data_IF_565378938514
#
_entry.id   IF_565378938514
#
_cell.length_a   1.000
_cell.length_b   1.000
_cell.length_c   1.000
_cell.angle_alpha   90.00
_cell.angle_beta   90.00
_cell.angle_gamma   90.00
#
_symmetry.space_group_name_H-M   'P 1'
#
loop_
_entity.id
_entity.type
_entity.pdbx_description
1 polymer ?
#
# COMPACT_ATOMS: atom_id res chain seq x y z
N UNK A 1 -18.07 -41.36 -36.27
CA UNK A 1 -18.17 -41.12 -34.83
C UNK A 1 -18.65 -39.70 -34.75
N UNK A 2 -19.87 -40.09 -33.91
CA UNK A 2 -20.53 -38.65 -33.95
C UNK A 2 -20.26 -37.52 -33.48
N UNK A 3 -20.81 -36.47 -33.82
CA UNK A 3 -19.89 -35.02 -33.00
C UNK A 3 -19.99 -34.66 -31.16
N UNK A 4 -21.13 -35.38 -31.05
CA UNK A 4 -21.81 -35.55 -29.65
C UNK A 4 -20.76 -36.18 -28.78
N UNK A 5 -20.44 -37.02 -29.43
CA UNK A 5 -19.19 -37.93 -28.43
C UNK A 5 -18.20 -37.89 -28.47
N UNK A 6 -17.50 -37.06 -29.38
CA UNK A 6 -15.67 -36.38 -29.44
C UNK A 6 -16.22 -34.64 -28.63
N UNK A 7 -17.34 -34.32 -28.19
CA UNK A 7 -17.38 -33.08 -27.57
C UNK A 7 -17.66 -33.88 -25.75
N UNK A 8 -18.30 -34.52 -25.45
CA UNK A 8 -18.60 -35.10 -24.52
C UNK A 8 -17.36 -35.69 -23.85
N UNK A 9 -16.21 -36.29 -24.62
CA UNK A 9 -14.72 -36.35 -24.40
C UNK A 9 -14.00 -35.54 -23.98
N UNK A 10 -13.75 -34.66 -24.98
CA UNK A 10 -13.20 -32.88 -24.83
C UNK A 10 -13.30 -32.62 -23.72
N UNK A 11 -15.02 -32.68 -23.36
CA UNK A 11 -15.27 -31.54 -21.99
C UNK A 11 -14.99 -32.73 -20.64
N UNK A 12 -15.02 -34.00 -20.82
CA UNK A 12 -14.76 -34.55 -19.36
C UNK A 12 -12.90 -35.09 -19.20
N UNK A 13 -12.21 -34.65 -20.38
CA UNK A 13 -11.22 -34.70 -20.60
C UNK A 13 -10.56 -33.21 -19.63
N UNK A 14 -10.96 -32.29 -20.63
CA UNK A 14 -10.40 -30.70 -19.88
C UNK A 14 -11.00 -30.70 -18.22
N UNK A 15 -12.09 -31.09 -18.27
CA UNK A 15 -12.62 -30.95 -16.69
C UNK A 15 -11.97 -31.41 -15.56
N UNK A 16 -11.58 -32.84 -15.77
CA UNK A 16 -10.42 -33.80 -15.02
C UNK A 16 -8.99 -32.95 -14.83
N UNK A 17 -8.40 -32.46 -16.01
CA UNK A 17 -7.08 -31.60 -15.82
C UNK A 17 -6.95 -30.40 -15.02
N UNK A 18 -8.17 -29.77 -15.38
CA UNK A 18 -8.10 -28.85 -14.57
C UNK A 18 -8.61 -28.60 -12.89
N UNK A 19 -8.99 -29.80 -12.19
CA UNK A 19 -9.42 -30.41 -11.27
C UNK A 19 -8.08 -31.21 -10.51
N UNK A 20 -7.40 -31.78 -11.30
CA UNK A 20 -5.90 -32.87 -11.24
C UNK A 20 -4.16 -31.96 -11.19
N UNK A 21 -4.61 -30.64 -11.00
CA UNK A 21 -3.46 -29.81 -11.42
C UNK A 21 -3.11 -30.02 -9.70
N UNK A 22 -1.43 -30.18 -9.63
CA UNK A 22 -0.34 -30.61 -8.59
C UNK A 22 -0.80 -29.49 -6.75
N UNK A 23 -1.65 -29.85 -6.11
CA UNK A 23 -1.87 -29.27 -4.93
C UNK A 23 -1.22 -28.34 -4.77
N UNK A 24 -0.16 -28.24 -4.75
CA UNK A 24 0.97 -27.40 -4.78
C UNK A 24 0.68 -25.79 -5.50
N UNK A 25 -0.05 -25.92 -6.68
CA UNK A 25 -0.47 -25.01 -7.54
C UNK A 25 -1.48 -24.46 -7.44
N UNK A 26 -2.89 -25.10 -6.78
CA UNK A 26 -3.52 -24.59 -5.92
C UNK A 26 -3.70 -23.81 -5.24
N UNK A 27 -2.90 -24.70 -4.20
CA UNK A 27 -2.15 -23.53 -2.82
C UNK A 27 -2.07 -22.18 -3.35
N UNK A 28 -0.91 -22.12 -4.27
CA UNK A 28 -0.10 -21.07 -4.51
C UNK A 28 -0.68 -19.76 -5.09
N UNK A 29 -2.30 -20.14 -5.76
CA UNK A 29 -3.12 -19.45 -5.92
C UNK A 29 -4.08 -18.54 -4.92
N UNK A 30 -3.93 -19.73 -3.68
CA UNK A 30 -5.06 -19.14 -2.49
C UNK A 30 -4.37 -18.53 -1.49
N UNK A 31 -3.01 -18.99 -1.27
CA UNK A 31 -1.77 -18.43 0.20
C UNK A 31 -1.28 -17.60 -0.26
N UNK A 32 -1.26 -17.02 -1.51
CA UNK A 32 -0.35 -15.25 -1.27
C UNK A 32 -1.28 -14.58 -0.24
N UNK A 33 -0.16 -13.87 0.74
CA UNK A 33 -0.63 -13.05 1.72
C UNK A 33 -1.56 -12.28 1.25
N UNK A 34 -3.09 -12.09 1.23
CA UNK A 34 -4.01 -10.93 0.94
C UNK A 34 -3.01 -9.74 1.91
N UNK A 35 -2.38 -8.52 1.16
CA UNK A 35 -1.93 -7.29 1.90
C UNK A 35 -3.07 -6.87 2.51
N UNK A 36 -2.91 -6.72 4.07
CA UNK A 36 -4.14 -6.17 5.16
C UNK A 36 -3.59 -4.62 4.66
N UNK A 37 -2.16 -4.39 4.49
CA UNK A 37 -1.86 -2.75 4.42
C UNK A 37 -2.45 -2.13 2.99
N UNK A 38 -3.42 -1.53 3.16
CA UNK A 38 -3.62 -0.87 1.91
C UNK A 38 -3.79 0.64 2.32
N UNK A 39 -2.59 1.06 1.91
CA UNK A 39 -1.90 2.56 1.96
C UNK A 39 -3.03 3.18 0.78
N UNK A 40 -3.87 4.01 1.47
CA UNK A 40 -4.70 4.45 0.40
C UNK A 40 -4.10 6.13 -0.12
N UNK A 41 -4.44 6.84 -1.42
CA UNK A 41 -4.14 8.13 -1.83
C UNK A 41 -4.73 8.87 -1.00
N UNK A 42 -4.07 10.25 -1.01
CA UNK A 42 -4.65 11.58 -0.37
C UNK A 42 -5.98 11.70 -0.55
N UNK A 43 -6.39 12.30 0.53
CA UNK A 43 -8.17 12.61 1.01
C UNK A 43 -9.21 11.38 0.93
N UNK A 44 -8.52 10.08 1.19
CA UNK A 44 -9.28 9.08 0.71
C UNK A 44 -10.11 8.91 1.96
N UNK A 45 -11.34 8.47 1.75
CA UNK A 45 -12.45 8.80 3.09
C UNK A 45 -12.10 7.75 3.75
N UNK A 46 -12.88 6.93 5.05
CA UNK A 46 -12.76 6.29 5.43
C UNK A 46 -12.87 4.71 5.08
N UNK A 47 -11.87 3.78 5.76
CA UNK A 47 -11.83 2.37 4.57
C UNK A 47 -12.83 1.22 4.36
N UNK A 48 -14.19 1.50 5.39
CA UNK A 48 -15.13 1.31 5.85
C UNK A 48 -16.15 1.63 4.51
N UNK A 49 -15.95 2.64 3.98
CA UNK A 49 -16.80 3.07 3.31
C UNK A 49 -16.78 3.07 1.88
N UNK A 50 -14.89 3.24 1.57
CA UNK A 50 -14.53 3.14 0.38
C UNK A 50 -14.40 2.69 -0.46
N UNK A 51 -14.54 1.38 -0.44
CA UNK A 51 -14.98 0.68 -1.74
C UNK A 51 -16.06 -0.09 -1.98
N UNK A 52 -17.04 0.78 -1.69
CA UNK A 52 -18.50 1.42 -1.46
C UNK A 52 -18.56 2.39 -2.83
N UNK A 53 -17.54 3.48 -2.14
CA UNK A 53 -17.64 4.94 -3.02
C UNK A 53 -16.92 4.93 -4.07
N UNK A 54 -15.62 3.79 -4.15
CA UNK A 54 -14.86 4.05 -5.37
C UNK A 54 -15.54 3.21 -6.75
N UNK A 55 -15.69 3.45 -7.43
CA UNK A 55 -16.60 3.12 -8.74
C UNK A 55 -15.13 2.81 -9.50
N UNK A 56 -13.83 2.39 -9.25
CA UNK A 56 -12.59 2.11 -9.68
C UNK A 56 -12.33 2.19 -11.42
N UNK A 57 -12.59 3.60 -11.64
CA UNK A 57 -12.63 4.42 -13.15
C UNK A 57 -11.06 4.40 -13.16
N UNK A 58 -10.13 3.89 -12.47
CA UNK A 58 -8.73 4.09 -12.90
C UNK A 58 -7.75 5.52 -12.95
N UNK A 59 -8.57 6.58 -13.20
CA UNK A 59 -8.63 8.20 -13.35
C UNK A 59 -7.08 8.92 -11.96
N UNK A 60 -7.69 8.00 -11.15
CA UNK A 60 -6.05 8.25 -9.91
C UNK A 60 -5.11 8.22 -10.58
N UNK A 61 -5.14 6.81 -11.01
CA UNK A 61 -4.10 5.41 -11.49
C UNK A 61 -3.02 7.03 -13.17
N UNK A 62 -4.09 6.97 -13.47
CA UNK A 62 -3.50 8.08 -15.19
C UNK A 62 -2.89 9.07 -14.47
N UNK A 63 -4.00 9.86 -13.78
CA UNK A 63 -3.15 11.68 -13.42
C UNK A 63 -2.04 11.37 -12.73
N UNK A 64 -1.34 10.52 -11.93
CA UNK A 64 -0.41 10.30 -11.38
C UNK A 64 0.65 10.52 -11.92
N UNK A 65 1.48 11.65 -12.25
CA UNK A 65 2.80 12.11 -12.42
C UNK A 65 3.84 10.80 -12.17
N UNK A 66 3.94 10.55 -10.74
CA UNK A 66 4.98 9.69 -10.16
C UNK A 66 4.61 8.48 -10.65
N UNK A 67 3.71 7.71 -10.85
CA UNK A 67 3.03 6.44 -10.85
C UNK A 67 3.14 5.63 -9.76
N UNK A 68 2.55 6.38 -8.84
CA UNK A 68 3.01 5.56 -7.25
C UNK A 68 1.14 5.03 -7.01
N UNK A 69 0.06 5.31 -7.57
CA UNK A 69 -1.00 4.37 -7.47
C UNK A 69 -0.73 3.20 -8.22
N UNK A 70 -1.38 2.08 -7.68
CA UNK A 70 -1.56 1.28 -8.37
C UNK A 70 -2.87 0.41 -8.05
N UNK A 71 -3.74 -0.82 -8.65
CA UNK A 71 -4.73 -0.75 -8.40
C UNK A 71 -4.93 -1.96 -7.61
N UNK A 72 -5.28 -2.80 -6.80
CA UNK A 72 -5.78 -3.74 -5.81
C UNK A 72 -6.11 -5.09 -7.07
N UNK A 73 -5.40 -6.43 -6.88
CA UNK A 73 -6.35 -7.38 -8.21
C UNK A 73 -6.94 -8.00 -7.47
N UNK A 74 -7.57 -9.20 -8.03
CA UNK A 74 -8.88 -9.91 -7.94
C UNK A 74 -8.69 -10.72 -6.01
N UNK A 75 -7.94 -11.06 -5.91
CA UNK A 75 -7.54 -11.55 -4.75
C UNK A 75 -7.93 -10.88 -3.56
N UNK A 76 -8.30 -9.57 -3.35
CA UNK A 76 -8.42 -8.59 -2.50
C UNK A 76 -10.12 -8.63 -2.30
N UNK A 77 -10.96 -9.31 -2.89
CA UNK A 77 -12.25 -9.81 -3.10
C UNK A 77 -12.59 -8.39 -3.25
N UNK A 78 -13.50 -7.43 -2.00
CA UNK A 78 -14.67 -6.21 -2.62
C UNK A 78 -13.55 -5.06 -2.58
N UNK A 79 -12.25 -5.31 -2.36
CA UNK A 79 -11.55 -3.90 -2.31
C UNK A 79 -10.86 -4.31 -3.99
N UNK A 80 -10.95 -5.19 -4.68
CA UNK A 80 -10.21 -5.06 -5.61
C UNK A 80 -10.30 -4.38 -6.98
N UNK A 81 -9.69 -3.86 -7.57
CA UNK A 81 -9.42 -2.48 -8.78
C UNK A 81 -9.60 -1.42 -7.84
N UNK A 82 -9.74 -1.29 -6.90
CA UNK A 82 -9.48 -0.10 -5.68
C UNK A 82 -7.88 0.70 -5.72
N UNK A 83 -7.59 2.05 -5.36
CA UNK A 83 -6.56 2.44 -5.32
C UNK A 83 -5.25 2.21 -4.49
N UNK A 84 -4.41 1.98 -4.98
CA UNK A 84 -3.15 1.86 -3.50
C UNK A 84 -2.15 2.32 -3.87
N UNK A 85 -1.27 2.73 -3.13
CA UNK A 85 0.23 3.24 -2.57
C UNK A 85 1.39 2.41 -2.25
N UNK A 86 1.49 1.77 -2.88
CA UNK A 86 3.06 1.06 -2.28
C UNK A 86 4.30 1.87 -1.90
N UNK A 87 4.60 2.31 -0.76
CA UNK A 87 5.25 3.54 -0.49
C UNK A 87 6.95 2.89 -0.40
N UNK A 88 7.36 2.02 -0.28
CA UNK A 88 8.83 1.08 -0.40
C UNK A 88 8.71 1.28 -1.45
N UNK A 89 7.92 1.19 -2.99
CA UNK A 89 8.40 0.83 -4.33
C UNK A 89 8.43 2.21 -5.17
N UNK A 90 7.46 3.40 -4.73
CA UNK A 90 7.08 4.54 -5.35
C UNK A 90 6.06 5.07 -3.97
N UNK A 91 7.28 6.52 -3.68
CA UNK A 91 6.58 7.17 -2.43
C UNK A 91 5.15 7.93 -2.85
N UNK A 92 4.53 8.74 -2.42
CA UNK A 92 3.29 9.29 -2.93
C UNK A 92 4.07 11.04 -2.63
N UNK A 93 4.13 11.55 -3.49
CA UNK A 93 4.63 13.29 -3.58
C UNK A 93 3.74 14.33 -3.48
N UNK A 94 2.50 14.15 -3.13
CA UNK A 94 1.61 14.81 -2.69
C UNK A 94 1.34 15.89 -3.21
N UNK A 95 1.04 15.57 -4.70
CA UNK A 95 0.98 16.66 -5.48
C UNK A 95 -0.44 16.63 -5.39
N UNK A 96 -1.05 16.11 -5.19
CA UNK A 96 -2.72 16.61 -4.98
C UNK A 96 -3.81 16.13 -5.85
N UNK A 97 -2.87 15.74 -7.23
CA UNK A 97 -4.11 15.60 -8.69
C UNK A 97 -5.06 14.39 -8.59
N UNK A 98 -4.60 13.63 -7.84
CA UNK A 98 -6.06 12.25 -7.87
C UNK A 98 -6.95 12.43 -6.92
N UNK A 99 -7.21 13.82 -6.40
CA UNK A 99 -8.29 14.06 -5.36
C UNK A 99 -9.00 15.10 -6.58
N UNK A 100 -8.44 15.57 -7.53
CA UNK A 100 -9.15 16.77 -8.20
C UNK A 100 -9.99 16.05 -9.50
N UNK A 101 -9.71 14.73 -9.80
CA UNK A 101 -10.00 13.80 -10.65
C UNK A 101 -10.97 12.78 -10.54
N UNK A 102 -11.08 12.47 -9.08
CA UNK A 102 -12.09 11.92 -8.38
C UNK A 102 -13.56 11.98 -8.33
N UNK A 103 -14.62 11.39 -9.08
CA UNK A 103 -15.82 11.72 -10.00
C UNK A 103 -17.05 11.38 -8.37
N UNK A 104 -16.53 10.51 -7.95
CA UNK A 104 -17.34 10.12 -6.75
C UNK A 104 -17.18 10.54 -5.33
N UNK A 105 -15.89 11.10 -5.37
CA UNK A 105 -16.03 12.13 -3.88
C UNK A 105 -14.95 10.65 -2.55
N UNK A 106 -14.73 9.54 -3.53
CA UNK A 106 -13.64 8.59 -2.49
C UNK A 106 -12.78 9.17 -2.28
N UNK A 107 -11.77 10.12 -3.21
CA UNK A 107 -10.93 11.22 -2.74
C UNK A 107 -11.37 12.11 -2.66
N UNK A 108 -11.79 12.90 -1.22
CA UNK A 108 -11.75 14.54 -0.94
C UNK A 108 -10.84 15.26 -0.85
N UNK A 109 -11.04 16.64 -0.98
CA UNK A 109 -9.91 17.72 -1.18
C UNK A 109 -9.59 18.22 0.25
N UNK A 110 -8.57 17.62 0.34
CA UNK A 110 -7.37 18.07 1.62
C UNK A 110 -6.02 18.68 1.16
N UNK A 111 -5.69 19.48 2.13
CA UNK A 111 -4.14 20.08 1.97
C UNK A 111 -3.19 19.23 2.32
N UNK A 112 -1.94 18.98 1.71
CA UNK A 112 -0.81 18.27 1.73
C UNK A 112 -0.63 18.30 3.45
N UNK A 113 -0.71 19.23 4.38
CA UNK A 113 -0.28 19.10 5.79
C UNK A 113 -1.77 18.31 6.26
N UNK A 114 -3.15 18.34 5.68
CA UNK A 114 -3.86 18.14 6.08
C UNK A 114 -4.44 16.39 6.08
N UNK A 115 -3.29 15.90 5.11
CA UNK A 115 -3.59 14.62 4.28
C UNK A 115 -3.18 13.76 5.60
N UNK A 116 -3.81 12.49 5.82
CA UNK A 116 -3.30 11.41 6.68
C UNK A 116 -3.55 9.97 5.94
N UNK A 117 -3.14 9.38 5.65
CA UNK A 117 -2.74 8.16 4.59
C UNK A 117 -2.11 7.37 5.98
N UNK A 118 -1.39 7.57 6.46
CA UNK A 118 -0.78 6.67 7.43
C UNK A 118 0.14 7.08 8.11
N UNK A 119 0.92 6.58 9.35
CA UNK A 119 2.15 6.91 9.83
C UNK A 119 3.09 5.74 9.83
N UNK A 120 4.10 6.59 9.74
CA UNK A 120 5.30 6.61 9.67
C UNK A 120 5.70 5.41 10.49
N UNK A 121 6.34 4.34 10.93
CA UNK A 121 7.03 3.20 12.04
C UNK A 121 8.31 3.57 11.94
N UNK A 122 8.99 3.44 12.49
CA UNK A 122 10.38 3.27 12.83
C UNK A 122 10.57 1.83 13.51
N UNK A 123 11.32 0.62 12.97
CA UNK A 123 11.75 -0.51 13.24
C UNK A 123 13.17 -0.01 14.19
N UNK A 124 13.02 0.22 15.45
CA UNK A 124 14.08 0.30 16.21
C UNK A 124 15.36 -0.58 16.15
N UNK A 125 15.01 -1.83 16.06
CA UNK A 125 16.20 -2.70 15.87
C UNK A 125 17.03 -3.03 14.66
N UNK A 126 16.26 -2.24 13.88
CA UNK A 126 16.82 -2.24 12.46
C UNK A 126 17.22 -1.18 11.36
N UNK A 127 16.82 -0.07 12.39
CA UNK A 127 17.20 1.21 12.15
C UNK A 127 18.74 1.71 12.37
N UNK A 128 19.65 1.72 12.02
CA UNK A 128 21.26 1.94 11.61
C UNK A 128 21.56 3.01 13.00
N UNK A 129 20.56 4.22 12.74
CA UNK A 129 20.89 4.77 13.89
C UNK A 129 21.05 4.59 15.36
N UNK A 130 19.44 3.89 15.65
CA UNK A 130 18.90 3.24 16.69
C UNK A 130 19.73 2.36 17.47
N UNK A 131 20.28 1.27 16.33
CA UNK A 131 21.27 0.70 16.67
C UNK A 131 22.84 0.90 17.45
N UNK A 132 22.69 1.97 17.06
CA UNK A 132 24.10 2.81 16.93
C UNK A 132 25.06 2.17 16.44
N UNK A 133 25.08 2.04 14.76
CA UNK A 133 25.53 1.62 13.89
C UNK A 133 26.31 3.01 12.88
N UNK A 134 25.74 3.90 12.53
CA UNK A 134 26.06 4.87 11.98
C UNK A 134 25.05 5.89 12.19
N UNK A 135 25.01 7.02 12.10
CA UNK A 135 24.54 8.68 12.06
C UNK A 135 23.72 8.71 10.51
N UNK A 136 22.64 7.80 10.65
CA UNK A 136 22.20 8.20 9.78
C UNK A 136 20.58 8.97 9.56
N UNK A 137 20.27 9.91 8.99
CA UNK A 137 18.86 10.72 8.94
C UNK A 137 18.59 10.82 7.90
N UNK A 138 18.52 9.88 6.83
CA UNK A 138 17.72 10.09 5.54
C UNK A 138 16.46 10.03 5.60
N UNK A 139 15.49 9.51 6.43
CA UNK A 139 14.27 9.85 6.60
C UNK A 139 13.48 10.90 7.40
N UNK A 140 14.66 11.73 7.96
CA UNK A 140 14.21 13.33 8.35
C UNK A 140 14.79 13.96 7.23
N UNK A 141 16.04 14.03 6.30
CA UNK A 141 16.15 14.87 5.12
C UNK A 141 14.78 14.46 4.26
N UNK A 142 14.52 13.34 3.87
CA UNK A 142 13.50 13.31 2.64
C UNK A 142 11.79 13.73 3.47
N UNK A 143 11.76 13.83 4.41
CA UNK A 143 10.13 13.95 5.28
C UNK A 143 9.95 15.85 4.33
N UNK A 144 9.11 15.97 3.87
CA UNK A 144 8.53 17.09 3.26
C UNK A 144 7.81 18.15 4.49
N UNK A 145 7.63 17.27 5.72
CA UNK A 145 7.70 18.13 6.89
C UNK A 145 8.39 18.15 8.26
N UNK A 146 9.39 18.17 7.62
CA UNK A 146 10.92 18.18 8.90
C UNK A 146 10.41 19.40 9.70
N UNK A 147 10.98 18.41 10.71
CA UNK A 147 10.71 19.26 12.14
C UNK A 147 9.41 19.44 13.10
N UNK A 148 8.29 18.64 11.80
CA UNK A 148 6.62 18.37 12.35
C UNK A 148 6.52 17.14 12.40
N UNK A 149 6.60 16.71 11.40
CA UNK A 149 6.71 15.23 11.45
C UNK A 149 7.59 13.81 11.87
N UNK A 150 8.67 14.30 11.38
CA UNK A 150 9.72 13.66 12.23
C UNK A 150 11.33 14.92 12.76
N UNK A 151 11.31 14.45 14.01
CA UNK A 151 12.14 15.21 14.81
C UNK A 151 13.48 14.46 15.03
N UNK A 152 14.48 14.88 15.40
CA UNK A 152 15.60 14.49 15.94
C UNK A 152 16.28 14.71 17.03
N UNK A 153 15.95 13.50 17.94
CA UNK A 153 16.21 13.67 19.55
C UNK A 153 17.52 12.85 19.67
N UNK A 154 18.61 13.78 19.65
CA UNK A 154 19.88 12.77 20.23
C UNK A 154 20.34 12.09 19.28
N UNK A 155 20.05 12.85 18.11
CA UNK A 155 20.30 12.50 16.58
C UNK A 155 19.58 11.31 16.12
N UNK A 156 18.86 10.53 16.84
CA UNK A 156 17.61 9.74 16.54
C UNK A 156 16.23 10.12 15.87
N UNK A 157 15.78 9.51 15.23
CA UNK A 157 14.54 10.20 14.26
C UNK A 157 13.38 9.35 15.15
N UNK A 158 12.75 10.57 15.59
CA UNK A 158 11.54 10.31 15.86
C UNK A 158 9.94 10.56 15.60
N UNK A 159 9.33 10.12 15.00
CA UNK A 159 8.15 9.94 14.35
C UNK A 159 6.74 11.15 15.48
N UNK A 160 6.76 11.76 14.91
CA UNK A 160 5.19 13.10 14.87
C UNK A 160 4.23 12.19 14.40
N UNK A 161 3.58 11.35 15.01
CA UNK A 161 2.19 10.52 14.27
C UNK A 161 1.04 11.93 13.75
N UNK A 162 0.75 13.15 14.78
CA UNK A 162 -0.18 13.92 14.33
C UNK A 162 0.31 14.63 13.35
N UNK A 163 1.30 14.72 12.73
CA UNK A 163 2.17 15.49 11.65
C UNK A 163 2.44 14.91 10.48
N UNK A 164 2.71 13.37 10.66
CA UNK A 164 2.82 12.37 9.90
C UNK A 164 1.78 12.13 8.80
N UNK A 165 2.03 12.27 7.34
CA UNK A 165 1.24 12.19 6.08
C UNK A 165 1.08 11.04 5.87
N UNK A 166 2.01 10.30 6.16
CA UNK A 166 2.30 9.05 5.30
C UNK A 166 2.39 8.85 4.27
N UNK A 167 3.05 10.07 3.42
CA UNK A 167 3.46 9.45 2.19
C UNK A 167 4.69 9.03 1.29
N UNK A 168 5.19 8.20 2.56
CA UNK A 168 6.15 7.23 1.90
C UNK A 168 7.38 7.16 1.99
N UNK A 169 8.10 9.15 1.73
CA UNK A 169 9.23 9.24 0.84
C UNK A 169 10.31 9.12 1.99
N UNK A 170 9.72 8.80 3.13
CA UNK A 170 11.12 8.09 4.49
C UNK A 170 11.25 6.77 4.47
N UNK A 171 10.48 6.07 3.38
CA UNK A 171 10.16 4.28 3.28
C UNK A 171 11.39 3.77 2.45
N UNK A 172 10.83 5.18 1.13
CA UNK A 172 11.55 4.39 -0.29
C UNK A 172 12.94 4.87 -0.18
N UNK A 173 13.39 6.14 0.80
CA UNK A 173 14.56 6.92 0.80
C UNK A 173 15.54 5.88 1.67
N UNK A 174 14.79 5.06 2.64
CA UNK A 174 15.67 4.27 4.11
C UNK A 174 16.40 3.38 3.11
N UNK A 175 17.87 2.95 3.54
CA UNK A 175 18.95 2.15 2.96
C UNK A 175 18.82 1.24 3.77
N UNK A 176 18.34 1.34 4.63
CA UNK A 176 18.18 -0.19 5.34
C UNK A 176 17.06 -1.39 4.71
N UNK A 177 17.24 -2.49 4.45
CA UNK A 177 15.85 -3.70 3.65
C UNK A 177 16.25 -4.52 5.09
N UNK A 178 15.41 -4.98 5.45
CA UNK A 178 15.39 -6.03 6.16
C UNK A 178 14.89 -7.23 5.54
N UNK A 179 13.97 -8.27 5.94
CA UNK A 179 13.53 -9.27 5.25
C UNK A 179 12.51 -9.24 4.57
N UNK A 180 12.08 -9.95 3.86
CA UNK A 180 10.57 -9.67 2.91
C UNK A 180 10.84 -8.78 2.41
N UNK A 181 11.98 -7.52 1.91
CA UNK A 181 11.83 -6.35 1.70
C UNK A 181 11.14 -4.96 1.76
N UNK A 182 10.78 -5.31 2.84
CA UNK A 182 10.51 -4.36 3.94
C UNK A 182 11.97 -3.51 4.71
N UNK A 183 11.86 -1.89 4.77
CA UNK A 183 12.40 -1.32 5.50
C UNK A 183 12.45 -0.94 6.81
N UNK A 184 13.34 -0.14 7.26
CA UNK A 184 13.39 -0.17 8.56
C UNK A 184 12.71 0.82 9.47
N UNK A 185 12.04 1.70 7.80
CA UNK A 185 10.82 2.64 8.06
C UNK A 185 10.17 2.22 7.41
N UNK A 186 8.77 2.09 7.55
CA UNK A 186 7.79 1.91 6.81
C UNK A 186 6.46 2.35 7.26
N UNK A 187 5.29 2.54 6.17
CA UNK A 187 3.82 3.48 6.63
C UNK A 187 2.84 2.16 7.10
N UNK A 188 2.12 2.81 8.38
CA UNK A 188 1.21 1.64 8.70
C UNK A 188 0.22 2.43 7.71
N UNK A 189 -1.82 2.35 7.74
CA UNK A 189 -2.02 2.73 7.32
C UNK A 189 -3.09 2.97 8.94
N UNK A 190 -3.68 4.47 8.40
CA UNK A 190 -4.64 4.83 10.07
C UNK A 190 -5.37 4.06 10.59
N UNK A 191 -5.94 3.26 9.46
CA UNK A 191 -7.53 2.36 9.72
C UNK A 191 -6.85 1.08 10.34
N UNK A 192 -5.12 0.66 10.23
CA UNK A 192 -4.69 -0.15 10.91
C UNK A 192 -4.04 0.43 12.13
N UNK A 193 -3.46 1.19 12.31
CA UNK A 193 -3.08 2.09 13.76
C UNK A 193 -4.76 2.15 14.53
N UNK A 194 -5.49 2.35 14.30
CA UNK A 194 -6.76 2.52 14.82
C UNK A 194 -7.11 0.82 15.81
N UNK A 195 -6.86 -0.22 14.93
CA UNK A 195 -7.39 -1.29 15.31
C UNK A 195 -6.18 -1.80 16.46
N UNK A 196 -5.10 -1.25 17.07
CA UNK A 196 -3.77 -1.18 18.27
C UNK A 196 -4.43 -0.68 19.16
N UNK A 197 -5.26 0.43 19.34
CA UNK A 197 -5.82 1.02 20.69
C UNK A 197 -6.87 0.22 21.35
N UNK A 198 -7.47 -0.85 21.12
CA UNK A 198 -7.74 -1.74 22.25
C UNK A 198 -7.58 -2.76 22.49
#
# INVERSE_FOLDING_TARGET
>A
MKRRSFLKILGSTLGATLLAGPEQARAALFTSPVTTNRLRPPGAVPEEIFAGKCIRCGRCVEICPYHCITLLDIRHGVFAGTPLIAAEKIPCYLCMKCVDVCPTGSLIRVTQEETRMGVAIIDRFNCFTWVGMTLCRTCYDKCPFKDKAIVLEELKPIINESACTGCGLCTHACPVTVKEGKKAVNIEPLYATAKVKY
#
